data_IF_665010832725
#
_entry.id   IF_665010832725
#
_cell.length_a   1.000
_cell.length_b   1.000
_cell.length_c   1.000
_cell.angle_alpha   90.00
_cell.angle_beta   90.00
_cell.angle_gamma   90.00
#
_symmetry.space_group_name_H-M   'P 1'
#
loop_
_entity.id
_entity.type
_entity.pdbx_description
1 polymer ?
#
# COMPACT_ATOMS: atom_id res chain seq x y z
N UNK A 1 -0.44 -10.02 -17.52
CA UNK A 1 -0.60 -9.48 -16.47
C UNK A 1 -0.29 -8.62 -16.39
N UNK A 2 -1.35 -7.54 -15.72
CA UNK A 2 -0.42 -5.87 -15.92
C UNK A 2 0.42 -5.84 -14.98
N UNK A 3 1.34 -4.70 -15.53
CA UNK A 3 2.44 -4.18 -14.53
C UNK A 3 2.66 -2.42 -14.49
N UNK A 4 3.26 -2.22 -13.46
CA UNK A 4 3.21 -0.60 -13.43
C UNK A 4 4.23 -0.57 -13.62
N UNK A 5 4.81 0.53 -15.07
CA UNK A 5 6.24 0.82 -15.73
C UNK A 5 6.94 1.28 -14.78
N UNK A 6 8.25 0.83 -14.39
CA UNK A 6 8.79 1.74 -13.85
C UNK A 6 9.70 3.01 -14.39
N UNK A 7 9.93 4.15 -13.55
CA UNK A 7 10.47 5.15 -13.94
C UNK A 7 11.85 4.73 -14.31
N UNK A 8 12.62 5.83 -15.50
CA UNK A 8 14.02 5.25 -16.48
C UNK A 8 15.08 5.61 -15.40
N UNK A 9 14.82 6.79 -14.80
CA UNK A 9 15.86 7.50 -14.08
C UNK A 9 15.71 6.99 -12.48
N UNK A 10 14.50 6.31 -12.10
CA UNK A 10 15.05 5.51 -11.09
C UNK A 10 15.36 3.78 -11.01
N UNK A 11 15.37 3.87 -11.86
CA UNK A 11 16.23 1.97 -12.64
C UNK A 11 17.49 2.65 -12.46
N UNK A 12 17.85 3.62 -13.35
CA UNK A 12 19.13 4.15 -13.56
C UNK A 12 19.97 3.83 -12.17
N UNK A 13 19.09 5.00 -11.41
CA UNK A 13 19.55 4.83 -9.67
C UNK A 13 19.93 3.93 -9.12
N UNK A 14 18.83 3.14 -9.27
CA UNK A 14 18.73 2.03 -8.32
C UNK A 14 18.84 0.87 -8.18
N UNK A 15 18.51 0.21 -9.69
CA UNK A 15 19.11 -1.38 -10.37
C UNK A 15 20.56 -1.71 -9.66
N UNK A 16 21.56 -1.04 -9.66
CA UNK A 16 22.54 -1.70 -9.15
C UNK A 16 22.70 -1.72 -7.45
N UNK A 17 21.91 -1.46 -6.49
CA UNK A 17 21.45 -1.31 -5.08
C UNK A 17 20.94 -2.97 -4.37
N UNK A 18 20.27 -3.48 -5.61
CA UNK A 18 19.24 -4.34 -4.32
C UNK A 18 18.72 -5.46 -6.12
N UNK A 19 17.93 -5.56 -5.56
CA UNK A 19 16.47 -6.96 -6.46
C UNK A 19 15.36 -6.27 -6.79
N UNK A 20 15.31 -6.49 -7.98
CA UNK A 20 13.90 -5.63 -7.94
C UNK A 20 12.84 -6.61 -8.01
N UNK A 21 11.58 -6.54 -7.18
CA UNK A 21 10.47 -7.44 -7.17
C UNK A 21 9.25 -6.39 -7.50
N UNK A 22 8.49 -7.42 -8.62
CA UNK A 22 7.31 -7.47 -8.66
C UNK A 22 6.08 -7.72 -7.79
N UNK A 23 5.75 -6.33 -6.84
CA UNK A 23 4.88 -6.63 -5.76
C UNK A 23 3.03 -6.46 -6.08
N UNK A 24 2.22 -7.51 -5.91
CA UNK A 24 1.23 -7.39 -6.30
C UNK A 24 0.13 -6.30 -5.29
N UNK A 25 -0.71 -5.84 -6.41
CA UNK A 25 -1.59 -4.72 -6.11
C UNK A 25 -3.20 -5.22 -6.46
N UNK A 26 -3.79 -4.89 -6.06
CA UNK A 26 -5.09 -4.73 -6.98
C UNK A 26 -5.61 -3.61 -7.36
N UNK A 27 -5.45 -3.36 -8.42
CA UNK A 27 -6.27 -2.17 -9.26
C UNK A 27 -7.42 -2.19 -8.90
N UNK A 28 -8.19 -1.34 -8.06
CA UNK A 28 -9.67 -1.32 -7.78
C UNK A 28 -10.22 -0.26 -8.07
N UNK A 29 -11.44 -0.66 -8.78
CA UNK A 29 -12.48 0.61 -9.29
C UNK A 29 -13.45 0.51 -8.76
N UNK A 30 -13.94 1.77 -7.92
CA UNK A 30 -14.47 1.80 -7.14
C UNK A 30 -15.36 3.22 -6.84
N UNK A 31 -16.80 3.06 -6.57
CA UNK A 31 -17.53 4.74 -6.72
C UNK A 31 -17.85 4.99 -5.48
N UNK A 32 -17.64 6.35 -5.28
CA UNK A 32 -18.36 6.67 -3.93
C UNK A 32 -19.78 7.27 -3.75
N UNK A 33 -20.84 6.96 -2.93
CA UNK A 33 -21.90 7.37 -3.20
C UNK A 33 -21.94 8.83 -2.23
N UNK A 34 -22.29 9.36 -3.33
CA UNK A 34 -22.90 10.73 -2.97
C UNK A 34 -24.27 11.18 -2.72
N UNK A 35 -24.94 12.54 -2.22
CA UNK A 35 -25.81 13.32 -2.52
C UNK A 35 -26.73 13.27 -3.76
N UNK A 36 -25.53 13.53 -5.15
CA UNK A 36 -25.79 13.91 -6.48
C UNK A 36 -25.57 13.18 -7.38
N UNK A 37 -25.13 12.01 -6.77
CA UNK A 37 -24.61 10.66 -7.41
C UNK A 37 -23.58 10.05 -6.80
N UNK A 38 -22.99 9.41 -8.22
CA UNK A 38 -21.37 8.67 -8.25
C UNK A 38 -20.58 8.85 -8.71
N UNK A 39 -19.21 8.93 -7.62
CA UNK A 39 -18.08 9.74 -7.89
C UNK A 39 -17.08 8.27 -8.40
N UNK A 40 -16.60 7.59 -9.53
CA UNK A 40 -15.89 6.66 -10.44
C UNK A 40 -14.78 7.19 -9.44
N UNK A 41 -13.75 5.87 -9.26
CA UNK A 41 -12.36 6.27 -8.63
C UNK A 41 -11.86 5.01 -8.69
N UNK A 42 -10.22 4.92 -8.93
CA UNK A 42 -9.10 3.87 -9.10
C UNK A 42 -7.77 4.16 -8.16
N UNK A 43 -8.02 3.13 -7.26
CA UNK A 43 -6.32 3.00 -6.99
C UNK A 43 -5.83 2.17 -7.01
N UNK A 44 -4.54 1.59 -6.29
CA UNK A 44 -3.77 0.60 -6.25
C UNK A 44 -3.78 0.13 -4.69
N UNK A 45 -4.35 -1.26 -4.30
CA UNK A 45 -4.27 -1.28 -2.88
C UNK A 45 -3.04 -2.98 -2.70
N UNK A 46 -2.01 -2.49 -1.98
CA UNK A 46 -1.00 -3.96 -1.93
C UNK A 46 -2.30 -5.18 -1.30
N UNK A 47 -1.68 -5.91 -2.12
CA UNK A 47 -2.44 -7.00 -1.78
C UNK A 47 -1.28 -8.19 -1.08
N UNK A 48 -0.33 -7.84 -0.67
CA UNK A 48 0.56 -8.52 -0.20
C UNK A 48 0.99 -8.52 1.24
N UNK A 49 1.41 -7.27 1.90
CA UNK A 49 1.18 -6.96 3.23
C UNK A 49 0.55 -6.88 4.09
N UNK A 50 -0.84 -6.48 3.66
CA UNK A 50 -2.00 -7.00 4.21
C UNK A 50 -2.39 -8.25 4.94
N UNK A 51 -2.25 -8.77 3.87
CA UNK A 51 -2.02 -10.88 3.97
C UNK A 51 -1.31 -11.50 5.03
N UNK A 52 0.29 -11.01 5.02
CA UNK A 52 1.33 -10.73 6.10
C UNK A 52 1.07 -9.98 7.62
N UNK A 53 0.35 -9.11 7.60
CA UNK A 53 0.16 -8.44 8.71
C UNK A 53 -1.23 -8.82 9.21
N UNK A 54 -2.32 -9.38 8.73
CA UNK A 54 -3.40 -9.12 8.82
C UNK A 54 -4.35 -8.52 9.73
N UNK A 55 -3.62 -7.53 10.81
CA UNK A 55 -4.65 -6.61 11.87
C UNK A 55 -3.99 -5.08 11.84
N UNK A 56 -3.68 -4.93 10.32
CA UNK A 56 -3.31 -3.36 10.05
C UNK A 56 -3.83 -2.19 9.21
N UNK A 57 -5.02 -1.88 9.65
CA UNK A 57 -5.95 -1.98 8.76
C UNK A 57 -5.23 -0.29 8.22
N UNK A 58 -4.81 0.56 9.25
CA UNK A 58 -3.95 2.00 8.80
C UNK A 58 -2.92 1.71 8.11
N UNK A 59 -1.91 0.21 8.17
CA UNK A 59 -1.01 0.66 7.30
C UNK A 59 -1.45 0.47 5.61
N UNK A 60 -2.60 -0.81 5.88
CA UNK A 60 -3.03 -0.96 4.43
C UNK A 60 -3.83 0.59 3.54
N UNK A 61 -4.30 1.65 4.22
CA UNK A 61 -4.15 3.22 3.65
C UNK A 61 -2.95 3.41 3.56
N UNK A 62 -2.25 3.52 3.84
CA UNK A 62 -0.87 4.04 3.43
C UNK A 62 -0.14 3.60 2.44
N UNK A 63 -0.17 1.99 2.30
CA UNK A 63 0.17 1.10 1.19
C UNK A 63 -0.87 1.47 0.01
N UNK A 64 -1.95 2.52 0.01
CA UNK A 64 -2.57 2.65 -1.41
C UNK A 64 -2.05 3.83 -2.23
N UNK A 65 -2.01 3.59 -3.60
CA UNK A 65 -1.21 4.25 -4.70
C UNK A 65 -2.14 4.46 -5.51
N UNK A 66 -1.84 5.83 -6.38
CA UNK A 66 -2.39 6.44 -7.31
C UNK A 66 -1.12 6.05 -8.74
N UNK A 67 -1.65 5.41 -9.62
CA UNK A 67 -1.08 5.66 -10.85
C UNK A 67 -1.62 5.87 -11.87
N UNK A 68 -1.32 6.64 -12.57
CA UNK A 68 -1.75 6.85 -14.25
C UNK A 68 -1.99 5.93 -15.08
N UNK A 69 -2.81 5.64 -15.40
CA UNK A 69 -3.62 4.79 -16.47
C UNK A 69 -2.79 3.86 -17.59
N UNK A 70 -1.90 5.16 -17.97
CA UNK A 70 -1.18 4.94 -19.28
C UNK A 70 0.62 4.50 -18.58
N UNK A 71 0.43 4.36 -17.48
CA UNK A 71 1.91 3.42 -17.03
C UNK A 71 1.46 2.52 -16.47
N UNK A 72 0.62 1.53 -16.97
CA UNK A 72 -0.16 0.23 -16.83
C UNK A 72 0.35 -0.38 -18.21
N UNK A 73 1.23 -1.21 -17.99
CA UNK A 73 1.29 -2.24 -19.46
C UNK A 73 0.82 -3.50 -19.32
N UNK A 74 0.70 -4.67 -20.30
CA UNK A 74 0.22 -5.80 -20.00
C UNK A 74 1.51 -6.95 -19.94
N UNK A 75 2.72 -6.37 -20.34
CA UNK A 75 3.77 -7.02 -20.44
C UNK A 75 4.89 -7.16 -19.44
N UNK A 76 5.58 -7.70 -18.85
CA UNK A 76 6.44 -7.81 -17.76
C UNK A 76 7.60 -6.83 -18.44
N UNK A 77 8.12 -5.44 -17.74
CA UNK A 77 8.81 -4.88 -18.73
C UNK A 77 10.20 -5.24 -18.17
N UNK A 78 10.76 -5.95 -16.85
CA UNK A 78 11.83 -6.50 -16.73
C UNK A 78 11.60 -7.79 -15.86
N UNK A 79 12.42 -8.96 -15.74
CA UNK A 79 12.75 -10.14 -15.25
C UNK A 79 12.73 -9.68 -14.03
N UNK A 80 11.92 -10.26 -13.11
CA UNK A 80 12.19 -10.41 -11.94
C UNK A 80 10.99 -11.69 -11.26
N UNK A 81 11.45 -11.70 -9.48
CA UNK A 81 10.61 -12.36 -8.65
C UNK A 81 9.84 -11.30 -8.62
N UNK A 82 8.11 -12.04 -8.93
CA UNK A 82 6.65 -11.51 -8.68
C UNK A 82 5.89 -12.51 -7.38
N UNK A 83 5.79 -11.66 -6.83
CA UNK A 83 5.01 -12.04 -5.16
C UNK A 83 3.36 -12.25 -5.62
N UNK A 84 3.24 -13.52 -4.61
CA UNK A 84 1.79 -13.60 -5.10
C UNK A 84 0.93 -12.87 -4.22
N UNK A 85 -0.23 -12.53 -4.32
CA UNK A 85 -1.30 -11.52 -3.69
C UNK A 85 -1.48 -12.59 -2.24
N UNK A 86 -1.75 -12.13 -1.20
CA UNK A 86 -2.02 -12.91 -0.16
C UNK A 86 -2.92 -12.61 0.41
N UNK A 87 -3.43 -11.13 -0.11
CA UNK A 87 -4.87 -10.95 0.20
C UNK A 87 -5.58 -11.04 -0.85
N UNK A 88 -6.80 -11.51 -0.73
CA UNK A 88 -7.72 -12.21 -1.85
C UNK A 88 -8.83 -11.67 -1.72
N UNK A 89 -9.20 -10.97 -1.21
CA UNK A 89 -10.70 -10.06 -1.05
C UNK A 89 -10.49 -8.43 -0.75
N UNK A 90 -10.14 -7.61 -2.32
CA UNK A 90 -10.50 -6.23 -1.86
C UNK A 90 -11.05 -5.26 -1.00
N UNK A 91 -12.95 -5.81 -1.75
CA UNK A 91 -13.93 -5.59 -0.63
C UNK A 91 -13.17 -5.60 0.70
N UNK A 92 -12.77 -6.97 1.33
CA UNK A 92 -12.61 -6.25 2.84
C UNK A 92 -11.76 -5.49 3.05
N UNK A 93 -10.21 -5.58 2.33
CA UNK A 93 -9.37 -4.33 2.54
C UNK A 93 -10.07 -3.22 2.41
N UNK A 94 -10.98 -2.75 1.24
CA UNK A 94 -11.82 -1.24 1.27
C UNK A 94 -12.76 -1.31 2.51
N UNK A 95 -13.59 -2.09 2.82
CA UNK A 95 -14.00 -2.15 4.41
C UNK A 95 -13.51 -1.94 5.61
N UNK A 96 -11.89 -2.24 5.53
CA UNK A 96 -11.08 -2.04 6.82
C UNK A 96 -10.89 -0.50 6.33
N UNK A 97 -10.10 0.06 5.18
CA UNK A 97 -10.31 1.12 5.08
C UNK A 97 -11.15 2.22 5.16
N UNK A 98 -12.27 1.55 4.94
CA UNK A 98 -13.75 2.69 5.36
C UNK A 98 -13.77 3.00 6.86
N UNK A 99 -13.62 1.82 7.56
CA UNK A 99 -13.82 1.51 8.95
C UNK A 99 -12.69 2.59 9.81
N UNK A 100 -11.85 2.40 9.07
CA UNK A 100 -10.57 3.40 9.76
C UNK A 100 -11.25 4.93 9.49
N UNK A 101 -11.61 5.34 8.26
CA UNK A 101 -12.04 6.73 8.41
C UNK A 101 -12.97 7.02 9.11
N UNK A 102 -14.43 6.02 9.27
CA UNK A 102 -15.35 6.56 10.22
C UNK A 102 -14.92 6.67 11.81
N UNK A 103 -13.65 5.60 12.27
CA UNK A 103 -12.96 5.53 13.24
C UNK A 103 -12.37 7.44 13.81
N UNK A 104 -11.73 7.65 12.61
CA UNK A 104 -11.25 9.11 12.43
C UNK A 104 -11.63 10.23 12.57
N UNK A 105 -13.20 9.72 11.80
CA UNK A 105 -14.01 10.90 11.73
C UNK A 105 -15.16 11.06 12.91
N UNK A 106 -15.11 10.34 13.94
CA UNK A 106 -15.93 10.34 15.03
C UNK A 106 -15.01 10.59 16.32
N UNK A 107 -13.58 10.79 15.81
CA UNK A 107 -12.56 10.70 16.76
C UNK A 107 -12.32 9.75 17.87
N UNK A 108 -12.60 8.25 17.47
CA UNK A 108 -12.68 7.12 18.11
C UNK A 108 -11.95 6.56 17.94
N UNK A 109 -10.55 6.73 16.83
CA UNK A 109 -9.13 6.22 16.54
C UNK A 109 -8.42 6.79 17.14
N UNK A 110 -8.01 6.50 18.74
CA UNK A 110 -6.75 6.54 19.33
C UNK A 110 -5.95 5.58 19.18
N UNK A 111 -4.60 5.95 20.24
CA UNK A 111 -3.52 5.02 20.05
C UNK A 111 -3.48 3.78 20.33
N UNK A 112 -4.61 3.73 21.36
CA UNK A 112 -4.84 2.25 22.03
C UNK A 112 -5.51 1.28 20.96
N UNK A 113 -5.90 1.91 19.68
CA UNK A 113 -6.67 1.12 18.81
C UNK A 113 -6.14 1.02 17.47
N UNK A 114 -4.32 1.13 17.46
CA UNK A 114 -3.88 0.83 16.41
C UNK A 114 -2.96 -0.06 16.80
N UNK A 115 -2.69 -0.87 16.05
CA UNK A 115 -1.68 -2.09 16.09
C UNK A 115 -0.76 -1.90 16.22
N UNK A 116 0.24 -2.60 17.06
CA UNK A 116 1.93 -2.24 17.27
C UNK A 116 2.60 -1.75 16.04
N UNK A 117 2.20 -2.63 14.98
CA UNK A 117 2.86 -1.99 13.14
C UNK A 117 2.07 -0.84 13.33
N UNK A 118 1.11 -0.41 13.13
CA UNK A 118 0.37 0.58 12.50
C UNK A 118 1.24 1.73 13.53
N UNK A 119 1.59 1.80 14.46
CA UNK A 119 2.04 3.16 15.51
C UNK A 119 3.26 2.73 14.95
N UNK A 120 4.02 1.84 14.98
CA UNK A 120 5.49 2.03 14.22
C UNK A 120 5.45 2.76 12.62
N UNK A 121 4.45 2.01 11.98
CA UNK A 121 4.82 3.20 10.50
C UNK A 121 4.50 4.21 10.76
N UNK A 122 3.36 4.54 11.33
CA UNK A 122 3.24 6.09 11.55
C UNK A 122 4.50 6.79 12.44
N UNK A 123 4.96 6.05 13.46
CA UNK A 123 5.94 6.16 14.17
C UNK A 123 5.62 6.91 15.45
N UNK A 124 4.28 6.59 15.95
CA UNK A 124 3.80 6.90 17.27
C UNK A 124 4.37 5.98 18.54
N UNK A 125 5.52 5.36 18.27
CA UNK A 125 6.15 4.48 19.29
C UNK A 125 6.80 5.41 20.23
N UNK A 126 6.50 7.29 19.98
CA UNK A 126 7.04 8.26 21.21
C UNK A 126 6.20 9.35 20.71
N UNK A 127 6.62 10.22 21.60
CA UNK A 127 5.67 11.05 22.32
C UNK A 127 3.92 11.76 21.60
N UNK A 128 3.33 11.60 22.18
CA UNK A 128 1.29 12.18 22.17
C UNK A 128 1.19 12.85 20.89
N UNK A 129 2.00 14.48 21.29
CA UNK A 129 1.79 15.23 19.94
C UNK A 129 1.82 14.83 18.42
N UNK A 130 2.70 13.61 18.29
CA UNK A 130 2.33 13.36 16.86
C UNK A 130 1.39 12.65 16.09
N UNK A 131 0.61 12.08 17.37
CA UNK A 131 -0.47 11.33 17.18
C UNK A 131 -1.50 11.58 16.13
N UNK A 132 -1.64 13.22 16.66
CA UNK A 132 -2.75 14.35 16.34
C UNK A 132 -2.37 14.34 14.43
N UNK A 133 -1.01 14.83 14.37
CA UNK A 133 -0.96 15.22 13.03
C UNK A 133 -0.65 13.76 11.65
N UNK A 134 -0.52 13.02 12.64
CA UNK A 134 -0.21 11.52 11.42
C UNK A 134 -2.14 11.16 11.35
N UNK A 135 -3.01 10.81 12.42
CA UNK A 135 -4.15 11.27 12.15
C UNK A 135 -4.84 11.69 11.51
N UNK A 136 -4.77 13.16 11.39
CA UNK A 136 -4.91 14.18 10.06
C UNK A 136 -4.22 13.66 8.70
N UNK A 137 -3.26 13.65 8.85
CA UNK A 137 -2.57 13.13 7.47
C UNK A 137 -3.15 12.22 6.88
N UNK A 138 -3.75 11.10 7.61
CA UNK A 138 -4.26 10.29 7.32
C UNK A 138 -5.90 10.33 7.14
N UNK A 139 -6.37 10.87 7.87
CA UNK A 139 -8.04 11.66 7.35
C UNK A 139 -7.68 11.99 6.00
N UNK A 140 -6.58 13.33 5.94
CA UNK A 140 -7.04 13.52 4.47
C UNK A 140 -6.56 12.46 3.42
N UNK A 141 -5.71 11.69 3.60
CA UNK A 141 -5.08 10.91 2.38
C UNK A 141 -6.87 9.77 2.37
N UNK A 142 -7.52 9.51 3.19
CA UNK A 142 -8.84 9.07 3.02
C UNK A 142 -9.58 10.36 2.35
N UNK A 143 -9.88 11.39 2.66
CA UNK A 143 -11.04 12.55 2.43
C UNK A 143 -10.78 12.51 0.96
N UNK A 144 -9.31 13.29 0.91
CA UNK A 144 -9.01 13.87 -0.92
C UNK A 144 -8.68 12.91 -1.63
N UNK A 145 -7.80 11.44 -1.21
CA UNK A 145 -6.97 11.09 -1.74
C UNK A 145 -8.08 10.15 -2.34
N UNK A 146 -8.78 9.33 -1.61
CA UNK A 146 -9.34 8.00 -1.77
C UNK A 146 -11.23 8.55 -1.99
N UNK A 147 -11.62 10.04 -1.39
CA UNK A 147 -12.90 10.15 -1.83
C UNK A 147 -13.49 9.87 -0.74
N UNK A 148 -13.24 9.89 0.39
CA UNK A 148 -14.54 9.14 1.29
C UNK A 148 -15.24 10.43 2.05
N UNK A 149 -14.61 11.44 1.71
CA UNK A 149 -15.31 12.79 2.42
C UNK A 149 -17.02 12.70 2.09
N UNK A 150 -17.49 13.11 3.02
CA UNK A 150 -18.77 13.37 3.18
C UNK A 150 -20.18 12.16 2.56
N UNK A 151 -19.52 10.80 1.72
CA UNK A 151 -19.47 9.86 1.12
C UNK A 151 -20.64 8.74 2.16
N UNK A 152 -22.15 8.30 1.59
CA UNK A 152 -22.82 7.55 1.77
C UNK A 152 -22.37 5.77 2.08
N UNK A 153 -21.64 5.62 1.21
CA UNK A 153 -21.02 4.39 1.16
C UNK A 153 -19.90 4.45 0.05
N UNK A 154 -19.57 2.96 -0.26
CA UNK A 154 -18.20 2.64 -1.33
C UNK A 154 -18.46 1.10 -1.49
N UNK A 155 -18.32 1.27 -3.23
CA UNK A 155 -18.86 -0.15 -4.14
C UNK A 155 -17.83 -0.26 -4.36
N UNK A 156 -16.87 -1.42 -4.16
CA UNK A 156 -15.89 -1.67 -5.19
C UNK A 156 -16.96 -2.46 -6.69
N UNK A 157 -16.54 -1.77 -7.54
CA UNK A 157 -17.38 -2.27 -9.01
C UNK A 157 -16.55 -3.31 -9.62
N UNK A 158 -14.95 -2.93 -9.31
CA UNK A 158 -14.25 -4.10 -10.51
C UNK A 158 -12.93 -4.23 -9.68
N UNK A 159 -12.34 -5.16 -9.58
CA UNK A 159 -10.50 -4.90 -9.55
C UNK A 159 -10.25 -6.03 -10.44
N UNK A 160 -8.61 -6.09 -10.02
CA UNK A 160 -7.54 -6.88 -10.94
C UNK A 160 -6.43 -6.86 -10.57
N UNK A 161 -5.39 -7.83 -10.07
CA UNK A 161 -4.16 -8.04 -10.02
C UNK A 161 -3.14 -6.69 -10.71
N UNK A 162 -2.47 -6.18 -10.73
CA UNK A 162 -1.68 -5.31 -11.02
C UNK A 162 0.00 -5.71 -10.11
N UNK A 163 0.56 -5.43 -11.31
CA UNK A 163 2.05 -6.03 -10.43
C UNK A 163 2.95 -4.32 -10.47
N UNK A 164 3.49 -3.87 -9.14
CA UNK A 164 4.26 -2.32 -8.82
C UNK A 164 5.63 -3.05 -8.50
N UNK A 165 6.58 -1.89 -9.18
CA UNK A 165 8.04 -2.17 -9.19
C UNK A 165 8.19 -1.35 -7.86
N UNK A 166 8.92 -2.50 -6.89
CA UNK A 166 10.03 -1.73 -6.09
C UNK A 166 11.16 -2.59 -6.03
N UNK A 167 11.92 -1.85 -5.21
CA UNK A 167 13.34 -2.38 -5.51
C UNK A 167 13.63 -2.53 -3.67
N UNK A 168 14.36 -3.78 -3.48
CA UNK A 168 14.87 -4.08 -2.06
C UNK A 168 16.29 -4.03 -2.41
N UNK A 169 17.07 -3.35 -1.37
CA UNK A 169 18.50 -3.30 -1.15
C UNK A 169 19.12 -4.74 -0.93
N UNK A 170 19.95 -5.13 -1.16
CA UNK A 170 20.91 -6.53 -0.61
C UNK A 170 20.55 -6.85 1.14
N UNK A 171 20.38 -5.79 1.98
CA UNK A 171 20.35 -5.82 2.87
C UNK A 171 19.01 -5.86 3.48
N UNK A 172 17.68 -5.87 2.93
CA UNK A 172 16.54 -5.39 2.97
C UNK A 172 16.36 -4.34 4.07
N UNK A 173 17.31 -3.29 4.14
CA UNK A 173 17.20 -2.30 5.06
C UNK A 173 17.00 -1.12 4.61
N UNK A 174 16.59 -1.20 2.86
CA UNK A 174 15.82 0.00 2.12
C UNK A 174 15.17 -0.54 1.10
N UNK A 175 14.25 0.22 0.45
CA UNK A 175 13.29 -0.37 -0.22
C UNK A 175 12.79 0.98 -0.82
N UNK A 176 12.98 0.84 -2.21
CA UNK A 176 12.97 2.18 -3.71
C UNK A 176 11.94 1.38 -4.39
N UNK A 177 10.84 2.62 -4.24
CA UNK A 177 10.07 2.54 -5.03
C UNK A 177 10.12 3.32 -6.54
N UNK A 178 10.31 2.42 -7.42
CA UNK A 178 10.82 2.34 -8.76
C UNK A 178 9.70 3.45 -9.48
N UNK A 179 8.12 3.30 -9.60
CA UNK A 179 7.42 3.89 -9.90
C UNK A 179 7.36 5.59 -9.19
N UNK A 180 7.69 5.97 -8.34
CA UNK A 180 7.27 7.26 -7.60
C UNK A 180 9.10 7.67 -7.90
N UNK A 181 10.18 6.76 -8.31
CA UNK A 181 11.53 7.15 -8.10
C UNK A 181 12.36 7.62 -6.89
N UNK A 182 11.76 7.20 -5.71
CA UNK A 182 12.31 7.76 -4.66
C UNK A 182 11.90 6.61 -3.51
N UNK A 183 12.96 6.31 -2.27
CA UNK A 183 12.89 5.87 -1.16
C UNK A 183 11.30 5.80 -0.77
N UNK A 184 10.99 4.28 -0.43
CA UNK A 184 9.73 4.14 0.73
C UNK A 184 9.62 4.10 2.22
N UNK A 185 9.63 4.98 3.04
CA UNK A 185 9.76 4.92 4.20
C UNK A 185 8.73 3.48 4.53
N UNK A 186 7.32 3.99 4.42
CA UNK A 186 6.74 2.80 4.84
C UNK A 186 7.16 1.27 4.56
N UNK A 187 7.63 0.73 3.27
CA UNK A 187 7.88 -0.46 2.82
C UNK A 187 9.11 -0.62 3.46
N UNK A 188 10.09 0.39 3.78
CA UNK A 188 11.24 0.19 4.50
C UNK A 188 11.37 -0.32 5.65
N UNK A 189 10.40 0.27 6.53
CA UNK A 189 10.25 -0.19 8.12
C UNK A 189 9.73 -1.21 7.54
N UNK A 190 8.47 -1.77 6.65
CA UNK A 190 7.65 -3.16 6.74
C UNK A 190 8.67 -3.90 6.77
N UNK A 191 9.46 -4.15 5.54
CA UNK A 191 10.71 -5.03 5.12
C UNK A 191 11.90 -5.03 6.41
N UNK A 192 11.56 -4.48 7.08
CA UNK A 192 12.60 -4.85 8.10
C UNK A 192 11.68 -5.42 9.85
N UNK A 193 10.61 -5.75 9.31
CA UNK A 193 9.46 -6.63 10.15
C UNK A 193 9.95 -8.00 10.13
N UNK A 194 10.50 -8.80 11.10
CA UNK A 194 10.55 -10.96 10.45
C UNK A 194 9.89 -10.97 9.76
N UNK A 195 7.97 -10.80 10.08
CA UNK A 195 7.26 -11.62 9.23
C UNK A 195 7.00 -11.32 8.30
N UNK A 196 7.03 -10.05 7.90
CA UNK A 196 7.19 -9.23 6.31
C UNK A 196 8.52 -9.86 6.05
N UNK A 197 9.63 -9.90 6.24
CA UNK A 197 11.24 -10.27 5.56
C UNK A 197 11.09 -11.85 4.80
N UNK A 198 10.51 -12.46 6.16
CA UNK A 198 10.41 -14.13 5.84
C UNK A 198 9.34 -14.38 5.13
N UNK A 199 8.31 -13.69 5.11
CA UNK A 199 7.38 -13.87 4.30
C UNK A 199 7.55 -13.65 2.92
N UNK A 200 8.38 -12.45 2.37
CA UNK A 200 8.70 -11.92 1.37
C UNK A 200 10.17 -13.03 0.53
N UNK A 201 11.08 -13.53 1.27
CA UNK A 201 11.71 -14.39 1.07
C UNK A 201 11.71 -15.80 0.66
N UNK A 202 10.41 -16.27 1.24
CA UNK A 202 9.59 -17.42 0.52
C UNK A 202 9.49 -17.41 -0.92
N UNK A 203 9.08 -15.99 -1.43
CA UNK A 203 9.24 -15.92 -2.69
C UNK A 203 10.02 -15.36 -3.32
N UNK A 204 11.10 -15.01 -2.83
CA UNK A 204 12.13 -14.16 -3.72
C UNK A 204 13.45 -15.89 -3.81
N UNK A 205 13.34 -17.15 -3.16
CA UNK A 205 13.67 -17.99 -3.18
C UNK A 205 14.87 -18.38 -2.09
N UNK A 206 14.86 -17.68 -1.10
CA UNK A 206 15.47 -17.79 0.08
C UNK A 206 15.26 -18.99 1.19
N UNK A 207 16.09 -20.28 0.61
CA UNK A 207 16.63 -21.07 1.22
C UNK A 207 18.00 -21.09 1.55
N UNK A 208 18.49 -19.84 0.48
CA UNK A 208 19.99 -20.09 0.01
C UNK A 208 20.08 -18.31 -0.10
N UNK A 209 19.84 -17.30 0.58
CA UNK A 209 20.78 -15.62 0.76
C UNK A 209 21.39 -15.36 2.15
#
# INVERSE_FOLDING_TARGET
MPFVKPREQALRRYMRRGLLIWEPFFETRYNVLRRDGYDGRVVLVDAFIPGVLREAPVTTVLLARKVNPGSIVDEMPLRAPTLEPLERSPDRMFRDMWGVYEKLRSGSLGLGELSPVDRSVLGLDRPLRRVRIAMSILLEILEEGLGFRKAFGVSVAYYRPVYYPLLLDRGFSRVYDLYLGQPSSIYTKLVGLDSVRRAMLRYIGGENI
#
